data_IF_353801574180
#
_entry.id   IF_353801574180
#
_cell.length_a   1.000
_cell.length_b   1.000
_cell.length_c   1.000
_cell.angle_alpha   90.00
_cell.angle_beta   90.00
_cell.angle_gamma   90.00
#
_symmetry.space_group_name_H-M   'P 1'
#
loop_
_entity.id
_entity.type
_entity.pdbx_description
1 polymer ?
#
# COMPACT_ATOMS: atom_id res chain seq x y z
N UNK A 1 12.01 -2.82 -22.86
CA UNK A 1 11.41 -1.55 -22.65
C UNK A 1 10.57 -1.77 -21.37
N UNK A 2 11.17 -1.75 -20.38
CA UNK A 2 11.09 -1.62 -18.78
C UNK A 2 10.35 0.29 -18.43
N UNK A 3 8.40 0.14 -18.71
CA UNK A 3 8.29 1.54 -18.92
C UNK A 3 9.14 2.00 -17.57
N UNK A 4 9.71 3.57 -17.32
CA UNK A 4 10.11 4.33 -16.35
C UNK A 4 9.31 4.18 -15.10
N UNK A 5 9.74 3.98 -14.02
CA UNK A 5 9.31 3.80 -12.90
C UNK A 5 8.66 5.21 -12.71
N UNK A 6 7.34 5.09 -12.26
CA UNK A 6 6.65 6.83 -11.87
C UNK A 6 7.40 7.46 -10.85
N UNK A 7 7.82 9.10 -11.06
CA UNK A 7 8.41 9.65 -10.37
C UNK A 7 7.72 10.12 -9.08
N UNK A 8 6.20 9.59 -8.63
CA UNK A 8 6.01 10.13 -7.73
C UNK A 8 4.85 9.21 -7.36
N UNK A 9 5.36 7.35 -7.18
CA UNK A 9 3.75 6.61 -7.18
C UNK A 9 2.99 7.14 -6.03
N UNK A 10 1.61 6.51 -5.97
CA UNK A 10 0.59 6.68 -5.66
C UNK A 10 -0.83 6.07 -5.34
N UNK A 11 -1.01 5.98 -3.75
CA UNK A 11 -2.44 4.80 -4.39
C UNK A 11 -3.85 5.95 -4.38
N UNK A 12 -4.58 5.24 -5.69
CA UNK A 12 -5.92 6.18 -6.13
C UNK A 12 -6.99 5.06 -5.21
N UNK A 13 -8.34 5.62 -4.98
CA UNK A 13 -9.26 4.76 -4.53
C UNK A 13 -10.21 4.97 -5.95
N UNK A 14 -10.86 4.76 -6.86
CA UNK A 14 -11.91 4.49 -7.49
C UNK A 14 -13.15 4.07 -6.79
N UNK A 15 -14.35 4.87 -6.63
CA UNK A 15 -15.32 4.78 -5.97
C UNK A 15 -16.37 4.33 -7.17
N UNK A 16 -16.79 3.05 -7.30
CA UNK A 16 -17.68 2.87 -8.56
C UNK A 16 -18.69 3.58 -8.50
N UNK A 17 -19.28 3.72 -7.45
CA UNK A 17 -20.83 5.16 -7.43
C UNK A 17 -20.88 6.05 -8.48
N UNK A 18 -19.87 6.74 -7.71
CA UNK A 18 -19.63 8.22 -8.19
C UNK A 18 -19.22 8.34 -9.27
N UNK A 19 -18.39 7.59 -9.35
CA UNK A 19 -17.61 7.39 -11.09
C UNK A 19 -16.11 8.38 -10.26
N UNK A 20 -15.79 8.13 -9.24
CA UNK A 20 -14.70 9.45 -8.63
C UNK A 20 -13.25 9.06 -8.45
N UNK A 21 -12.00 9.56 -8.60
CA UNK A 21 -11.02 9.39 -8.07
C UNK A 21 -10.29 9.87 -7.23
N UNK A 22 -10.29 9.86 -6.03
CA UNK A 22 -9.99 10.17 -5.06
C UNK A 22 -8.06 9.64 -4.22
N UNK A 23 -7.30 10.47 -4.27
CA UNK A 23 -6.01 10.24 -4.03
C UNK A 23 -6.01 9.53 -2.16
N UNK A 24 -5.35 8.41 -1.85
CA UNK A 24 -4.84 8.12 -0.64
C UNK A 24 -3.92 8.72 -0.34
N UNK A 25 -3.40 8.81 0.89
CA UNK A 25 -2.79 9.33 1.68
C UNK A 25 -2.23 7.83 2.14
N UNK A 26 -1.07 7.62 1.81
CA UNK A 26 -0.33 6.54 2.38
C UNK A 26 1.10 6.36 3.44
N UNK A 27 1.38 5.82 4.30
CA UNK A 27 2.63 5.70 4.48
C UNK A 27 3.69 5.73 4.33
N UNK A 28 4.68 6.47 3.99
CA UNK A 28 6.56 6.70 3.40
C UNK A 28 6.59 5.09 2.71
N UNK A 29 7.20 3.93 3.64
CA UNK A 29 6.96 2.72 3.59
C UNK A 29 6.13 2.03 2.59
N UNK A 30 4.92 2.43 2.81
CA UNK A 30 3.64 1.92 1.28
C UNK A 30 4.26 2.60 0.08
N UNK A 31 4.54 3.79 0.46
CA UNK A 31 4.84 4.57 -0.94
C UNK A 31 6.08 4.09 -1.95
N UNK A 32 7.07 4.13 -0.87
CA UNK A 32 8.29 3.62 -1.62
C UNK A 32 7.98 2.46 -2.16
N UNK A 33 7.47 1.57 -1.22
CA UNK A 33 7.59 0.32 -1.82
C UNK A 33 6.37 0.10 -3.75
N UNK A 34 5.87 1.23 -3.64
CA UNK A 34 4.37 0.89 -4.19
C UNK A 34 4.61 0.12 -5.41
N UNK A 35 5.83 0.74 -5.99
CA UNK A 35 5.52 0.03 -7.45
C UNK A 35 5.54 -1.87 -7.24
N UNK A 36 6.23 -2.20 -6.16
CA UNK A 36 6.65 -3.74 -5.69
C UNK A 36 6.11 -4.33 -4.80
N UNK A 37 4.96 -3.06 -4.22
CA UNK A 37 4.47 -3.33 -2.94
C UNK A 37 2.92 -4.93 -3.38
N UNK A 38 2.85 -5.42 -2.34
CA UNK A 38 2.06 -6.61 -2.14
C UNK A 38 0.38 -5.55 -1.58
N UNK A 39 -0.15 -5.73 -2.30
CA UNK A 39 -1.86 -5.75 -1.83
C UNK A 39 -2.46 -6.32 -1.86
N UNK A 40 -3.07 -6.78 -0.68
CA UNK A 40 -3.67 -7.79 -0.38
C UNK A 40 -5.38 -7.67 0.57
N UNK A 41 -6.37 -8.23 0.50
CA UNK A 41 -7.85 -7.70 1.13
C UNK A 41 -7.61 -9.00 2.38
N UNK A 42 -7.28 -8.03 3.65
CA UNK A 42 -7.41 -8.46 5.15
C UNK A 42 -8.64 -7.73 6.03
N UNK A 43 -9.49 -8.59 6.37
CA UNK A 43 -10.46 -8.92 7.04
C UNK A 43 -11.81 -7.65 6.81
N UNK A 44 -11.71 -7.70 4.76
CA UNK A 44 -12.37 -6.70 4.57
C UNK A 44 -12.04 -5.23 4.33
N UNK A 45 -10.75 -4.97 4.58
CA UNK A 45 -9.44 -4.21 4.66
C UNK A 45 -8.41 -4.04 3.18
N UNK A 46 -8.26 -3.12 2.93
CA UNK A 46 -6.90 -2.95 1.65
C UNK A 46 -5.87 -2.85 2.84
N UNK A 47 -4.94 -3.66 2.64
CA UNK A 47 -3.44 -3.99 3.57
C UNK A 47 -2.88 -3.98 2.30
N UNK A 48 -1.23 -3.53 2.65
CA UNK A 48 0.04 -3.71 2.17
C UNK A 48 0.88 -4.34 2.55
N UNK A 49 1.32 -5.35 2.12
CA UNK A 49 2.77 -5.90 2.65
C UNK A 49 4.05 -5.61 2.36
N UNK A 50 4.86 -4.83 3.06
CA UNK A 50 6.31 -4.04 3.33
C UNK A 50 7.29 -5.19 3.67
N UNK A 51 8.35 -6.02 2.97
CA UNK A 51 9.18 -6.36 3.27
C UNK A 51 10.17 -5.78 4.24
N UNK A 52 10.71 -6.22 4.92
CA UNK A 52 11.91 -5.33 5.90
C UNK A 52 13.04 -5.46 5.34
N UNK A 53 13.47 -6.30 4.50
CA UNK A 53 14.41 -6.31 3.46
C UNK A 53 13.87 -6.50 1.89
N UNK A 54 14.22 -5.62 0.81
CA UNK A 54 13.49 -6.24 0.00
C UNK A 54 14.52 -6.96 -0.56
N UNK A 55 15.62 -6.84 -0.16
CA UNK A 55 16.87 -7.54 -1.14
C UNK A 55 17.50 -8.73 -0.49
N UNK A 56 17.11 -9.21 1.00
CA UNK A 56 17.08 -10.22 1.61
C UNK A 56 15.94 -11.38 1.53
N UNK A 57 16.18 -12.09 2.68
CA UNK A 57 15.28 -13.62 2.73
C UNK A 57 14.43 -12.62 3.24
N UNK A 58 12.77 -13.34 2.93
CA UNK A 58 11.50 -12.86 2.99
C UNK A 58 11.27 -13.36 4.50
N UNK A 59 11.51 -12.70 5.43
CA UNK A 59 11.58 -13.59 7.15
C UNK A 59 10.73 -12.80 7.87
N UNK A 60 10.79 -11.11 7.82
CA UNK A 60 9.82 -10.23 8.38
C UNK A 60 9.09 -9.12 7.20
N UNK A 61 8.40 -9.03 7.87
CA UNK A 61 7.89 -7.95 6.77
C UNK A 61 6.21 -6.99 7.77
N UNK A 62 6.06 -5.70 7.50
CA UNK A 62 5.42 -4.90 7.82
C UNK A 62 3.85 -4.89 7.36
N UNK A 63 2.83 -5.27 8.04
CA UNK A 63 1.56 -5.21 7.28
C UNK A 63 0.98 -3.79 8.15
N UNK A 64 0.27 -3.08 6.78
CA UNK A 64 -0.16 -2.13 6.94
C UNK A 64 -1.22 -1.78 6.12
N UNK A 65 -2.43 -1.55 7.36
CA UNK A 65 -3.89 -1.82 6.57
C UNK A 65 -4.26 -0.59 6.54
N UNK A 66 -5.11 -0.27 5.85
CA UNK A 66 -6.32 0.95 5.86
C UNK A 66 -7.28 0.60 6.70
N UNK A 67 -7.12 1.34 7.71
CA UNK A 67 -8.39 1.12 9.25
C UNK A 67 -10.27 1.96 8.24
N UNK A 68 -9.20 3.58 7.45
CA UNK A 68 -10.35 4.02 7.06
C UNK A 68 -9.83 4.89 6.44
N UNK A 69 -10.60 4.42 4.61
CA UNK A 69 -10.46 5.06 3.35
C UNK A 69 -10.67 6.77 3.29
N UNK A 70 -11.77 7.41 4.17
CA UNK A 70 -12.20 8.61 4.12
C UNK A 70 -10.87 9.23 4.63
N UNK A 71 -10.35 8.71 6.02
CA UNK A 71 -9.56 9.71 6.85
C UNK A 71 -8.16 9.29 6.34
N UNK A 72 -7.92 8.63 5.37
CA UNK A 72 -6.62 8.02 5.26
C UNK A 72 -5.50 7.05 6.41
N UNK A 73 -6.83 6.89 7.12
CA UNK A 73 -5.89 6.05 8.57
C UNK A 73 -4.99 4.94 8.46
N UNK A 74 -3.86 4.50 8.84
CA UNK A 74 -3.19 3.53 8.26
C UNK A 74 -2.90 2.67 9.91
N UNK A 75 -3.02 1.57 9.97
CA UNK A 75 -2.42 1.00 11.28
C UNK A 75 -1.26 0.11 10.48
N UNK A 76 0.16 -0.18 11.25
CA UNK A 76 1.01 -1.46 10.69
C UNK A 76 1.29 -2.73 12.26
N UNK A 77 1.58 -3.81 11.64
CA UNK A 77 1.67 -5.04 12.14
C UNK A 77 2.66 -5.29 11.80
N UNK A 78 3.82 -5.74 12.79
CA UNK A 78 5.01 -6.43 12.52
C UNK A 78 4.49 -7.88 12.53
N UNK A 79 5.08 -8.71 11.60
CA UNK A 79 5.03 -10.06 11.49
C UNK A 79 6.35 -10.37 11.07
N UNK A 80 6.41 -11.85 11.99
CA UNK A 80 8.25 -12.50 12.37
C UNK A 80 7.82 -13.80 11.83
#
# INVERSE_FOLDING_TARGET
>A
YSPDQPKNPGIVCFDVRSEKLSYIKAPPAVVFYCSDAVFIEYKGKLASIVPADPYGPFQRFDMWVLEDVHKHEWSSHICV
#
